data_IF_355496339120
#
_entry.id   IF_355496339120
#
_cell.length_a   1.000
_cell.length_b   1.000
_cell.length_c   1.000
_cell.angle_alpha   90.00
_cell.angle_beta   90.00
_cell.angle_gamma   90.00
#
_symmetry.space_group_name_H-M   'P 1'
#
loop_
_entity.id
_entity.type
_entity.pdbx_description
1 polymer ?
#
# COMPACT_ATOMS: atom_id res chain seq x y z
N UNK A 1 3.92 13.03 -2.55
CA UNK A 1 3.80 13.42 -0.97
C UNK A 1 2.94 13.06 -0.28
N UNK A 2 1.97 12.92 -0.31
CA UNK A 2 1.28 12.49 0.72
C UNK A 2 1.18 11.34 1.15
N UNK A 3 0.74 10.22 -0.25
CA UNK A 3 0.86 8.86 0.45
C UNK A 3 2.25 8.63 1.29
N UNK A 4 3.64 8.91 0.52
CA UNK A 4 4.88 8.39 1.62
C UNK A 4 4.64 9.18 2.97
N UNK A 5 4.44 10.24 3.12
CA UNK A 5 3.75 11.21 4.58
C UNK A 5 3.11 10.13 5.47
N UNK A 6 1.64 9.77 4.77
CA UNK A 6 0.65 8.61 5.38
C UNK A 6 1.75 7.20 6.06
N UNK A 7 2.34 7.07 4.42
CA UNK A 7 3.78 5.36 5.06
C UNK A 7 4.70 5.83 6.18
N UNK A 8 5.00 6.86 6.29
CA UNK A 8 6.36 7.31 7.37
C UNK A 8 5.44 7.49 8.58
N UNK A 9 4.20 7.90 8.75
CA UNK A 9 3.63 8.00 10.02
C UNK A 9 2.76 6.55 10.47
N UNK A 10 2.61 5.93 9.24
CA UNK A 10 2.43 4.54 10.04
C UNK A 10 3.73 3.79 10.67
N UNK A 11 4.76 3.84 9.02
CA UNK A 11 6.24 3.33 10.21
C UNK A 11 6.95 3.89 11.68
N UNK A 12 6.18 4.89 12.02
CA UNK A 12 6.59 5.66 13.11
C UNK A 12 5.77 5.25 14.51
N UNK A 13 4.26 4.60 14.17
CA UNK A 13 3.60 4.14 14.95
C UNK A 13 3.64 2.91 15.10
N UNK A 14 4.26 1.66 13.85
CA UNK A 14 4.82 0.90 13.99
C UNK A 14 5.84 0.56 15.23
N UNK A 15 6.95 1.33 15.28
CA UNK A 15 7.98 1.24 15.99
C UNK A 15 7.63 1.75 17.20
N UNK A 16 7.06 3.05 17.65
CA UNK A 16 6.37 3.07 19.24
C UNK A 16 5.78 2.12 19.80
N UNK A 17 4.75 1.24 19.14
CA UNK A 17 4.36 0.04 19.40
C UNK A 17 5.01 -1.12 19.45
N UNK A 18 6.14 -1.29 18.60
CA UNK A 18 6.87 -1.93 19.19
C UNK A 18 8.39 -2.45 19.29
N UNK A 19 8.95 -0.86 19.41
CA UNK A 19 10.62 -0.70 19.76
C UNK A 19 11.64 -0.99 18.26
N UNK A 20 11.13 -1.30 17.59
CA UNK A 20 11.74 -2.16 16.39
C UNK A 20 11.22 -1.37 14.71
N UNK A 21 12.68 -1.37 14.07
CA UNK A 21 12.27 -1.05 12.56
C UNK A 21 12.24 -2.73 11.80
N UNK A 22 12.85 -3.97 12.76
CA UNK A 22 12.94 -4.70 12.05
C UNK A 22 11.63 -5.58 11.34
N UNK A 23 11.66 -5.72 10.15
CA UNK A 23 10.01 -6.49 9.79
C UNK A 23 9.31 -7.46 10.18
N UNK A 24 10.63 -8.19 10.38
CA UNK A 24 10.15 -9.64 10.93
C UNK A 24 9.35 -9.34 12.35
N UNK A 25 10.65 -8.90 13.45
CA UNK A 25 10.24 -8.59 14.71
C UNK A 25 8.85 -8.04 14.38
N UNK A 26 8.83 -6.49 14.05
CA UNK A 26 6.93 -5.85 13.95
C UNK A 26 6.25 -6.66 13.46
N UNK A 27 6.42 -7.67 12.51
CA UNK A 27 5.33 -8.67 12.07
C UNK A 27 4.70 -9.52 13.01
N UNK A 28 6.00 -9.93 13.71
CA UNK A 28 5.75 -11.03 15.55
C UNK A 28 5.18 -10.00 16.36
N UNK A 29 5.62 -9.03 16.89
CA UNK A 29 5.17 -8.07 17.83
C UNK A 29 3.40 -7.96 17.49
N UNK A 30 2.85 -7.97 16.80
CA UNK A 30 1.42 -7.56 16.42
C UNK A 30 0.80 -6.23 17.19
N UNK A 31 1.40 -4.93 16.79
CA UNK A 31 1.34 -4.17 17.39
C UNK A 31 0.16 -3.93 17.60
N UNK A 32 -0.38 -2.62 18.53
CA UNK A 32 -1.61 -1.91 19.18
C UNK A 32 -3.01 -3.22 19.57
N UNK A 33 -2.30 -4.96 19.65
CA UNK A 33 -3.39 -6.25 19.90
C UNK A 33 -3.14 -6.00 21.38
N UNK A 34 -2.51 -5.46 22.27
CA UNK A 34 -2.29 -5.33 23.49
C UNK A 34 -3.81 -3.93 24.00
N UNK A 35 -4.08 -3.49 23.33
CA UNK A 35 -5.13 -2.10 23.55
C UNK A 35 -6.61 -2.78 23.86
N UNK A 36 -7.50 -1.94 24.65
CA UNK A 36 -8.98 -2.05 24.50
C UNK A 36 -9.25 -2.30 22.97
N UNK A 37 -10.30 -2.94 22.85
CA UNK A 37 -10.86 -3.40 21.47
C UNK A 37 -11.42 -2.36 20.19
N UNK A 38 -12.09 -1.14 21.24
CA UNK A 38 -12.10 0.29 19.96
C UNK A 38 -10.80 0.68 19.62
N UNK A 39 -9.71 1.01 20.26
CA UNK A 39 -8.31 1.37 20.08
C UNK A 39 -7.67 0.81 19.23
N UNK A 40 -7.98 -0.76 19.76
CA UNK A 40 -7.03 -1.79 18.33
C UNK A 40 -7.45 -1.73 17.01
N UNK A 41 -9.02 -1.53 16.83
CA UNK A 41 -9.34 -1.47 15.73
C UNK A 41 -9.18 -0.01 15.03
N UNK A 42 -9.12 0.98 15.70
CA UNK A 42 -8.92 2.43 15.28
C UNK A 42 -6.89 2.35 14.75
N UNK A 43 -6.27 2.23 15.32
CA UNK A 43 -4.67 2.14 15.43
C UNK A 43 -4.13 1.00 14.68
N UNK A 44 -4.32 -0.10 14.50
CA UNK A 44 -4.57 -1.23 13.31
C UNK A 44 -5.01 -0.93 11.88
N UNK A 45 -6.31 -0.06 11.56
CA UNK A 45 -6.66 0.56 10.40
C UNK A 45 -5.82 1.85 10.28
N UNK A 46 -5.65 2.92 11.03
CA UNK A 46 -4.91 3.96 10.75
C UNK A 46 -3.60 3.39 10.23
N UNK A 47 -2.55 2.34 11.11
CA UNK A 47 -1.12 1.98 10.37
C UNK A 47 -2.05 1.20 8.73
N UNK A 48 -2.83 0.71 8.82
CA UNK A 48 -2.97 -0.30 7.73
C UNK A 48 -3.37 0.81 6.36
N UNK A 49 -4.38 1.96 7.03
CA UNK A 49 -4.61 2.54 5.81
C UNK A 49 -3.34 3.60 4.81
N UNK A 50 -2.41 4.06 6.61
CA UNK A 50 -0.81 4.91 6.16
C UNK A 50 -0.45 4.10 5.24
N UNK A 51 0.02 2.23 5.48
CA UNK A 51 0.71 1.80 4.84
C UNK A 51 0.00 1.81 3.22
N UNK A 52 -1.19 1.17 3.05
CA UNK A 52 -2.02 0.92 1.90
C UNK A 52 -2.08 2.67 1.11
N UNK A 53 -2.09 3.62 1.43
CA UNK A 53 -1.45 4.44 0.60
C UNK A 53 -0.21 4.83 0.09
N UNK A 54 0.57 4.52 0.89
CA UNK A 54 2.06 4.66 0.43
C UNK A 54 2.42 3.54 -0.35
N UNK A 55 1.39 2.19 -0.62
CA UNK A 55 1.83 1.46 -1.60
C UNK A 55 0.69 1.44 -2.54
N UNK A 56 -0.50 2.36 -2.38
CA UNK A 56 -1.33 2.06 -3.77
C UNK A 56 -1.05 3.66 -4.93
N UNK A 57 -0.21 4.28 -4.18
CA UNK A 57 0.35 5.13 -5.51
C UNK A 57 1.81 4.38 -5.65
N UNK A 58 2.21 3.42 -5.67
CA UNK A 58 3.20 2.68 -6.37
C UNK A 58 2.78 1.25 -7.30
N UNK A 59 1.74 0.85 -6.72
CA UNK A 59 0.79 -0.15 -7.34
C UNK A 59 -0.09 0.42 -8.53
N UNK A 60 0.14 1.50 -9.10
CA UNK A 60 -0.89 2.01 -9.64
C UNK A 60 -2.19 1.71 -9.57
N UNK A 61 -2.95 1.76 -8.24
CA UNK A 61 -4.43 1.25 -8.00
C UNK A 61 -5.01 2.51 -8.28
N UNK A 62 -6.46 2.38 -8.64
CA UNK A 62 -7.48 3.34 -8.77
C UNK A 62 -7.24 4.25 -7.04
N UNK A 63 -7.67 5.42 -7.23
CA UNK A 63 -8.00 6.55 -8.15
C UNK A 63 -6.51 7.17 -8.35
N UNK A 64 -5.35 6.40 -8.22
CA UNK A 64 -3.76 6.69 -7.90
C UNK A 64 -2.78 6.64 -9.46
N UNK A 65 -3.41 6.03 -10.46
CA UNK A 65 -2.86 5.75 -11.37
C UNK A 65 -2.21 6.29 -12.56
N UNK A 66 -2.67 7.59 -12.70
CA UNK A 66 -2.62 8.71 -13.91
C UNK A 66 -1.41 8.90 -14.29
N UNK A 67 -0.47 8.75 -12.91
CA UNK A 67 1.27 9.48 -12.82
C UNK A 67 1.87 7.96 -14.10
N UNK A 68 1.47 6.83 -13.97
CA UNK A 68 1.90 6.09 -14.87
C UNK A 68 2.14 5.47 -15.88
N UNK A 69 0.79 6.37 -17.00
CA UNK A 69 1.30 6.91 -18.87
C UNK A 69 2.69 7.49 -18.69
N UNK A 70 2.63 8.84 -17.89
CA UNK A 70 3.84 9.88 -18.71
C UNK A 70 5.05 8.88 -17.82
N UNK A 71 4.83 8.37 -16.85
CA UNK A 71 6.07 7.91 -16.69
C UNK A 71 7.18 7.22 -17.45
N UNK A 72 6.10 6.35 -18.09
CA UNK A 72 6.42 5.14 -19.22
C UNK A 72 7.30 5.91 -20.49
N UNK A 73 6.16 6.75 -21.23
CA UNK A 73 6.30 8.35 -22.41
C UNK A 73 7.76 8.50 -22.01
N UNK A 74 7.83 9.30 -20.81
CA UNK A 74 9.17 10.07 -21.10
C UNK A 74 10.19 9.60 -20.56
N UNK A 75 10.11 7.84 -19.99
CA UNK A 75 11.09 7.35 -19.30
C UNK A 75 12.19 6.57 -21.12
N UNK A 76 13.53 6.52 -20.57
CA UNK A 76 14.24 6.13 -21.59
C UNK A 76 13.69 4.42 -22.02
N UNK A 77 13.83 3.88 -22.67
CA UNK A 77 13.65 2.45 -23.11
C UNK A 77 13.91 1.56 -21.54
N UNK A 78 15.37 1.48 -21.35
CA UNK A 78 16.05 0.79 -20.11
C UNK A 78 14.86 1.29 -18.73
N UNK A 79 14.73 2.76 -18.40
CA UNK A 79 14.30 3.27 -16.97
C UNK A 79 13.43 2.54 -17.05
N UNK A 80 12.13 2.35 -18.21
CA UNK A 80 10.64 2.28 -18.47
C UNK A 80 10.76 0.69 -18.13
N UNK A 81 11.62 -0.63 -18.77
CA UNK A 81 11.99 -1.84 -18.38
C UNK A 81 11.93 -1.63 -16.87
N UNK A 82 12.89 -1.60 -16.10
CA UNK A 82 13.07 -1.22 -14.80
C UNK A 82 12.03 -0.88 -14.09
N UNK A 83 10.90 0.30 -14.48
CA UNK A 83 9.93 0.90 -14.06
C UNK A 83 8.70 -0.16 -13.95
N UNK A 84 8.69 -1.05 -15.19
CA UNK A 84 7.65 -2.06 -15.69
C UNK A 84 8.15 -3.16 -14.25
N UNK A 85 9.25 -3.79 -14.86
CA UNK A 85 10.13 -4.73 -14.27
C UNK A 85 10.06 -5.05 -12.62
N UNK A 86 10.38 -3.75 -11.84
CA UNK A 86 10.67 -3.80 -10.56
C UNK A 86 9.64 -2.67 -10.08
N UNK A 87 9.82 -1.60 -9.84
CA UNK A 87 8.87 -0.32 -9.27
C UNK A 87 7.74 -0.52 -9.10
N UNK A 88 6.96 -0.97 -9.99
CA UNK A 88 5.55 -1.60 -9.90
C UNK A 88 4.86 -2.71 -8.87
N UNK A 89 6.15 -3.36 -9.04
CA UNK A 89 6.40 -4.44 -8.03
C UNK A 89 6.44 -4.77 -6.30
N UNK A 90 7.08 -3.56 -5.98
CA UNK A 90 7.67 -3.06 -5.01
C UNK A 90 6.55 -2.63 -4.12
N UNK A 91 5.40 -2.17 -4.95
CA UNK A 91 4.37 -1.76 -3.67
C UNK A 91 3.27 -3.38 -3.50
N UNK A 92 3.28 -3.75 -4.57
CA UNK A 92 2.86 -5.20 -4.38
C UNK A 92 3.75 -6.28 -3.06
N UNK A 93 4.45 -6.08 -3.34
CA UNK A 93 5.55 -6.79 -1.93
C UNK A 93 5.48 -6.32 -0.68
N UNK A 94 5.46 -4.66 -0.59
CA UNK A 94 4.68 -3.92 0.30
C UNK A 94 3.63 -4.37 1.04
N UNK A 95 2.32 -4.37 0.19
CA UNK A 95 1.23 -5.05 0.87
C UNK A 95 1.27 -6.62 1.55
N UNK A 96 2.15 -7.82 0.57
CA UNK A 96 2.73 -9.20 0.87
C UNK A 96 3.65 -9.05 2.31
N UNK A 97 4.16 -8.25 2.36
CA UNK A 97 5.72 -8.51 3.62
C UNK A 97 5.46 -6.96 4.30
N UNK A 98 4.86 -6.73 4.71
CA UNK A 98 4.43 -5.26 5.48
C UNK A 98 3.36 -5.31 6.09
N UNK A 99 2.10 -5.00 5.02
CA UNK A 99 0.67 -4.71 5.86
C UNK A 99 -0.08 -6.29 6.44
N UNK A 100 0.04 -7.33 5.60
CA UNK A 100 -0.47 -8.62 5.50
C UNK A 100 -0.22 -9.26 7.09
N UNK A 101 1.09 -9.08 7.36
CA UNK A 101 2.02 -9.91 8.26
C UNK A 101 1.98 -9.31 9.46
N UNK A 102 2.01 -8.03 9.58
CA UNK A 102 1.94 -6.99 10.72
C UNK A 102 0.82 -6.09 10.88
N UNK A 103 -0.40 -6.55 10.41
CA UNK A 103 -1.78 -6.10 10.61
C UNK A 103 -3.04 -6.91 9.92
N UNK A 104 -3.00 -8.66 10.40
CA UNK A 104 -3.69 -9.13 9.81
C UNK A 104 -5.21 -8.71 10.34
N UNK A 105 -5.38 -8.49 11.09
CA UNK A 105 -6.99 -8.19 11.67
C UNK A 105 -7.36 -7.23 11.03
N UNK A 106 -6.85 -5.64 10.38
CA UNK A 106 -7.08 -4.35 9.90
C UNK A 106 -7.23 -4.98 8.74
N UNK A 107 -6.38 -5.59 7.96
CA UNK A 107 -6.59 -6.62 6.78
C UNK A 107 -7.52 -7.41 6.52
N UNK A 108 -8.08 -8.29 7.37
CA UNK A 108 -9.42 -9.29 7.08
C UNK A 108 -10.61 -7.90 7.15
N UNK A 109 -10.57 -6.94 8.07
CA UNK A 109 -11.71 -6.14 8.65
C UNK A 109 -11.76 -5.74 7.09
N UNK A 110 -10.92 -4.21 6.30
CA UNK A 110 -10.80 -4.23 5.24
C UNK A 110 -10.60 -4.74 3.95
N UNK A 111 -10.63 -6.04 4.05
CA UNK A 111 -10.35 -6.11 2.56
C UNK A 111 -11.60 -6.77 1.36
N UNK A 112 -13.18 -6.71 1.80
CA UNK A 112 -14.09 -6.31 0.68
C UNK A 112 -13.93 -5.15 0.22
N UNK A 113 -13.10 -3.53 1.26
CA UNK A 113 -12.85 -2.75 -0.06
C UNK A 113 -11.78 -2.49 -0.79
N UNK A 114 -10.79 -3.42 -0.26
CA UNK A 114 -9.34 -3.51 -1.15
C UNK A 114 -9.83 -4.02 -2.21
N UNK A 115 -11.27 -5.42 -2.33
CA UNK A 115 -11.36 -6.00 -3.44
C UNK A 115 -12.17 -4.89 -4.52
N UNK A 116 -13.12 -4.62 -3.72
CA UNK A 116 -13.71 -3.70 -4.28
C UNK A 116 -12.51 -1.94 -5.58
N UNK A 117 -12.14 -1.89 -4.72
CA UNK A 117 -11.05 -1.22 -5.50
C UNK A 117 -10.08 -1.76 -7.00
N UNK A 118 -10.10 -2.66 -6.20
CA UNK A 118 -8.97 -3.55 -7.14
C UNK A 118 -10.04 -3.91 -8.28
N UNK A 119 -11.19 -3.70 -8.21
CA UNK A 119 -12.08 -4.39 -9.62
C UNK A 119 -12.68 -3.41 -10.12
N UNK A 120 -12.67 -2.40 -9.39
CA UNK A 120 -12.65 -0.83 -10.46
C UNK A 120 -11.32 -0.69 -10.95
N UNK A 121 -10.39 -0.77 -10.14
CA UNK A 121 -8.82 -0.39 -11.17
C UNK A 121 -8.62 -1.39 -12.08
N UNK A 122 -9.25 -2.37 -12.51
CA UNK A 122 -9.40 -3.37 -13.90
C UNK A 122 -10.58 -2.59 -14.59
N UNK A 123 -11.61 -2.86 -14.38
CA UNK A 123 -12.52 -2.08 -15.25
C UNK A 123 -12.25 -0.92 -15.59
N UNK A 124 -11.81 0.24 -15.09
CA UNK A 124 -11.22 1.68 -15.24
C UNK A 124 -10.42 1.81 -15.85
N UNK A 125 -8.94 1.11 -15.68
CA UNK A 125 -8.12 0.79 -16.81
C UNK A 125 -7.94 0.35 -17.77
N UNK A 126 -9.27 -0.62 -18.39
CA UNK A 126 -9.74 -1.18 -18.99
C UNK A 126 -9.77 0.27 -20.38
N UNK A 127 -11.01 0.55 -19.69
CA UNK A 127 -11.58 1.95 -20.16
C UNK A 127 -10.47 2.98 -20.50
N UNK A 128 -9.78 3.06 -19.93
CA UNK A 128 -8.96 4.76 -20.00
C UNK A 128 -7.94 4.03 -21.41
N UNK A 129 -7.83 2.82 -21.28
CA UNK A 129 -6.26 2.29 -21.86
C UNK A 129 -6.99 2.18 -23.71
N UNK A 130 -8.09 2.00 -23.75
CA UNK A 130 -9.07 2.38 -25.01
C UNK A 130 -9.37 4.05 -25.37
N UNK A 131 -9.16 4.80 -24.77
CA UNK A 131 -9.00 5.93 -24.64
C UNK A 131 -7.79 6.80 -25.23
N UNK A 132 -6.81 6.31 -24.91
CA UNK A 132 -5.44 6.41 -24.80
C UNK A 132 -5.11 6.92 -26.37
N UNK A 133 -4.67 7.89 -26.81
CA UNK A 133 -3.47 7.88 -27.94
C UNK A 133 -2.21 7.90 -28.10
#
# INVERSE_FOLDING_TARGET
MVGSVAMLLAILGTYFATGTFDMIDAALAKPFMDLPPEQTLLLTSLAFWGFFFGFAFKVPSFPFHTWLPDAHTEAPTAGSVILAGVLLKLGAYGFLRIILPTYPSASNYWSMWIVALGAIAIVYGAFVCVAQD
#
